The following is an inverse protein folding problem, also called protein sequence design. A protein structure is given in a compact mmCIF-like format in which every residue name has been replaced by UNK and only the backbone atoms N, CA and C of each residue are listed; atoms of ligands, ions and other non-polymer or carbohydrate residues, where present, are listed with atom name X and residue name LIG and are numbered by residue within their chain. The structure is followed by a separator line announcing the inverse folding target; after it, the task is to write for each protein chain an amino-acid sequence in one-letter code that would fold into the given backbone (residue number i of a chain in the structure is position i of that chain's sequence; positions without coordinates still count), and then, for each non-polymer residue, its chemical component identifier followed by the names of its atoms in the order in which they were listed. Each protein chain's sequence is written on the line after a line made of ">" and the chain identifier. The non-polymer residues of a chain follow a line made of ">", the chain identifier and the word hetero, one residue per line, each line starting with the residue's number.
data_IF_095612595743
#
_entry.id   IF_095612595743
#
_cell.length_a   1.000
_cell.length_b   1.000
_cell.length_c   1.000
_cell.angle_alpha   90.00
_cell.angle_beta   90.00
_cell.angle_gamma   90.00
#
_symmetry.space_group_name_H-M   'P 1'
#
loop_
_entity.id
_entity.type
_entity.pdbx_description
1 polymer ?
#
# COMPACT_ATOMS: atom_id res chain seq x y z
N UNK A 1 -18.49 4.37 20.62
CA UNK A 1 -19.52 4.15 22.30
C UNK A 1 -18.94 4.72 22.77
N UNK A 2 -19.07 5.13 24.00
CA UNK A 2 -18.92 5.82 25.45
C UNK A 2 -20.20 5.30 26.12
N UNK A 3 -19.39 4.96 27.56
CA UNK A 3 -20.32 4.02 28.01
C UNK A 3 -19.98 4.77 29.87
N UNK A 4 -21.11 4.96 30.44
CA UNK A 4 -21.08 5.47 32.09
C UNK A 4 -21.17 4.16 32.31
N UNK A 5 -19.65 3.66 33.44
CA UNK A 5 -19.84 2.25 33.68
C UNK A 5 -20.34 2.97 35.49
N UNK A 6 -20.43 4.39 35.71
CA UNK A 6 -21.16 4.71 37.24
C UNK A 6 -22.34 4.16 37.50
N UNK A 7 -22.67 4.17 38.69
CA UNK A 7 -24.30 4.16 39.16
C UNK A 7 -24.81 5.64 39.13
N UNK A 8 -24.09 6.54 38.98
CA UNK A 8 -24.51 7.82 38.66
C UNK A 8 -24.27 7.93 37.78
N UNK A 9 -25.74 9.22 37.24
CA UNK A 9 -25.61 10.24 36.25
C UNK A 9 -23.71 10.81 36.10
N UNK A 10 -23.79 11.16 34.56
CA UNK A 10 -22.77 12.23 34.76
C UNK A 10 -23.27 13.06 33.25
N UNK A 11 -23.00 14.66 33.43
CA UNK A 11 -23.62 15.49 32.78
C UNK A 11 -22.10 16.25 32.18
N UNK A 12 -22.43 17.22 31.64
CA UNK A 12 -21.52 18.21 30.68
C UNK A 12 -20.62 17.40 30.13
N UNK A 13 -20.55 16.43 29.16
CA UNK A 13 -19.49 15.43 29.00
C UNK A 13 -18.97 16.21 27.90
N UNK A 14 -17.75 16.58 27.59
CA UNK A 14 -16.83 16.86 26.62
C UNK A 14 -16.08 16.09 26.59
N UNK A 15 -15.84 15.21 25.24
CA UNK A 15 -14.96 14.31 24.63
C UNK A 15 -14.53 14.90 23.54
N UNK A 16 -13.01 14.64 23.64
CA UNK A 16 -12.02 15.12 22.75
C UNK A 16 -11.02 13.96 22.24
N UNK A 17 -11.07 13.55 20.52
CA UNK A 17 -10.06 12.87 20.22
C UNK A 17 -8.66 13.51 20.23
N UNK A 18 -7.49 13.43 20.49
CA UNK A 18 -6.29 13.42 20.21
C UNK A 18 -5.36 12.36 19.54
N UNK A 19 -4.91 12.50 18.86
CA UNK A 19 -3.19 12.06 18.06
C UNK A 19 -2.40 13.01 17.81
N UNK A 20 -1.10 12.16 18.77
CA UNK A 20 -0.01 13.00 19.27
C UNK A 20 1.14 14.00 17.60
N UNK A 21 0.90 13.32 16.61
CA UNK A 21 1.45 13.27 15.14
C UNK A 21 0.52 14.09 14.10
N UNK A 22 -0.85 14.55 14.32
CA UNK A 22 -1.59 14.75 13.58
C UNK A 22 -1.71 14.26 11.77
N UNK A 23 -1.64 12.78 12.08
CA UNK A 23 -1.73 12.21 11.22
C UNK A 23 -2.74 11.91 10.49
N UNK A 24 -3.76 11.89 11.69
CA UNK A 24 -5.27 11.13 11.77
C UNK A 24 -5.89 12.56 12.32
N UNK A 25 -6.96 13.06 11.01
CA UNK A 25 -7.95 14.10 11.22
C UNK A 25 -8.68 13.92 11.33
N UNK A 26 -10.09 14.87 11.86
CA UNK A 26 -11.58 14.79 11.37
C UNK A 26 -11.87 15.06 10.34
N UNK A 27 -12.63 14.65 9.74
CA UNK A 27 -13.79 15.13 8.27
C UNK A 27 -14.61 15.77 9.01
N UNK A 28 -15.13 17.06 8.14
CA UNK A 28 -16.22 17.73 8.34
C UNK A 28 -16.87 18.12 9.47
N UNK A 29 -15.66 18.04 10.88
CA UNK A 29 -15.95 17.60 11.91
C UNK A 29 -14.62 18.43 12.94
N UNK A 30 -14.93 18.96 14.28
CA UNK A 30 -14.04 19.03 15.17
C UNK A 30 -13.78 17.91 15.71
N UNK A 31 -12.56 17.97 16.27
CA UNK A 31 -12.01 16.46 17.19
C UNK A 31 -12.31 16.38 18.65
N UNK A 32 -13.54 16.86 19.05
CA UNK A 32 -14.41 17.07 20.38
C UNK A 32 -16.05 17.65 20.02
N UNK A 33 -16.84 16.86 21.15
CA UNK A 33 -18.41 16.64 21.03
C UNK A 33 -18.79 16.56 22.48
N UNK A 34 -19.94 17.20 22.55
CA UNK A 34 -20.47 17.17 23.71
C UNK A 34 -22.25 16.60 23.63
N UNK A 35 -21.82 15.75 24.92
CA UNK A 35 -23.00 15.33 25.42
C UNK A 35 -23.62 15.57 26.92
N UNK A 36 -24.74 15.88 26.82
CA UNK A 36 -25.89 16.87 27.97
C UNK A 36 -25.98 15.70 29.13
N UNK A 37 -25.87 14.38 28.42
CA UNK A 37 -26.30 13.51 30.27
C UNK A 37 -25.67 11.98 29.31
N UNK A 38 -24.97 11.29 30.26
CA UNK A 38 -25.21 10.20 30.04
C UNK A 38 -26.00 9.29 31.52
N UNK A 39 -27.13 8.38 31.71
CA UNK A 39 -27.30 7.97 33.01
C UNK A 39 -26.36 6.78 33.34
N UNK A 40 -26.73 6.31 34.69
CA UNK A 40 -25.95 5.21 35.18
C UNK A 40 -26.01 3.64 34.52
N UNK A 41 -25.00 3.02 33.66
CA UNK A 41 -24.78 2.49 33.00
C UNK A 41 -25.45 2.45 31.28
N UNK A 42 -25.57 3.98 31.00
CA UNK A 42 -26.22 4.02 29.42
C UNK A 42 -24.67 4.01 28.66
N UNK A 43 -25.12 3.29 27.63
CA UNK A 43 -24.56 4.08 26.28
C UNK A 43 -24.71 4.80 25.22
N UNK A 44 -23.95 5.99 24.70
CA UNK A 44 -24.29 6.74 24.12
C UNK A 44 -23.09 6.38 22.73
N UNK A 45 -23.56 6.65 21.34
CA UNK A 45 -22.88 6.45 20.43
C UNK A 45 -22.89 7.17 19.68
N UNK A 46 -21.54 7.84 19.27
CA UNK A 46 -21.17 9.12 18.35
C UNK A 46 -20.13 8.75 17.01
N UNK A 47 -20.57 9.23 16.41
CA UNK A 47 -19.45 8.48 15.06
C UNK A 47 -19.30 9.91 14.84
N UNK A 48 -17.54 9.88 14.37
CA UNK A 48 -16.80 10.62 13.56
C UNK A 48 -16.43 10.02 12.57
N UNK A 49 -16.18 11.08 10.97
CA UNK A 49 -15.14 10.18 9.77
C UNK A 49 -14.11 11.11 10.20
N UNK A 50 -12.93 9.83 10.00
CA UNK A 50 -11.55 10.24 10.33
C UNK A 50 -10.51 9.78 8.94
N UNK A 51 -9.59 10.52 8.75
CA UNK A 51 -8.48 10.84 7.41
C UNK A 51 -7.76 10.36 8.02
N UNK A 52 -6.74 9.61 6.99
CA UNK A 52 -5.47 9.07 7.35
C UNK A 52 -4.73 10.53 6.30
N UNK A 53 -3.99 11.48 6.50
CA UNK A 53 -2.94 11.91 5.98
C UNK A 53 -1.95 11.84 5.27
N UNK A 54 -1.78 12.26 4.01
CA UNK A 54 -0.27 11.74 3.53
C UNK A 54 0.99 11.36 4.47
N UNK A 55 1.17 12.23 5.24
CA UNK A 55 2.05 11.85 6.26
C UNK A 55 1.86 10.24 7.09
N UNK A 56 0.84 9.99 7.17
CA UNK A 56 0.45 9.07 7.79
C UNK A 56 1.51 7.53 7.68
N UNK A 57 2.16 6.95 8.59
CA UNK A 57 2.99 5.80 7.91
C UNK A 57 2.19 4.08 8.11
N UNK A 58 3.31 3.43 7.71
CA UNK A 58 2.69 2.29 7.94
C UNK A 58 1.98 1.53 9.42
N UNK A 59 2.71 2.29 10.42
CA UNK A 59 2.75 1.77 11.66
C UNK A 59 1.58 2.26 12.60
N UNK A 60 0.96 1.16 12.86
CA UNK A 60 -0.39 1.88 13.53
C UNK A 60 -0.56 3.20 14.41
N UNK A 61 -1.46 3.69 14.35
CA UNK A 61 -1.89 5.31 15.05
C UNK A 61 -2.47 5.08 16.33
N UNK A 62 -2.11 5.60 17.14
CA UNK A 62 -2.66 5.60 19.08
C UNK A 62 -3.70 7.26 19.14
N UNK A 63 -4.55 6.28 19.08
CA UNK A 63 -5.38 7.86 19.77
C UNK A 63 -5.65 7.77 20.97
N UNK A 64 -6.30 8.98 21.18
CA UNK A 64 -6.45 9.43 22.96
C UNK A 64 -7.91 9.88 22.96
N UNK A 65 -8.89 9.25 23.67
CA UNK A 65 -10.30 9.77 23.62
C UNK A 65 -10.54 10.19 25.11
N UNK A 66 -10.48 11.40 25.32
CA UNK A 66 -10.52 12.47 26.45
C UNK A 66 -11.55 12.91 27.04
N UNK A 67 -12.39 12.63 27.85
CA UNK A 67 -13.53 12.71 28.57
C UNK A 67 -13.13 13.92 29.65
N UNK A 68 -13.81 14.72 29.99
CA UNK A 68 -13.96 16.08 30.80
C UNK A 68 -15.79 15.79 31.26
N UNK A 69 -16.20 15.55 32.03
CA UNK A 69 -17.40 15.70 32.57
C UNK A 69 -17.90 16.18 33.91
N UNK A 70 -19.10 16.20 34.90
CA UNK A 70 -19.31 16.47 36.00
C UNK A 70 -20.32 15.39 36.62
N UNK A 71 -20.20 14.80 37.81
CA UNK A 71 -20.85 13.84 38.65
C UNK A 71 -21.07 14.61 40.02
N UNK A 72 -22.17 14.39 40.39
CA UNK A 72 -22.05 14.92 41.48
C UNK A 72 -21.53 16.13 41.86
N UNK A 73 -22.40 17.21 40.88
CA UNK A 73 -21.75 18.37 41.23
C UNK A 73 -20.00 18.65 41.17
N UNK A 74 -18.88 17.85 41.04
CA UNK A 74 -17.92 17.28 40.72
C UNK A 74 -17.42 17.02 39.32
N UNK A 75 -16.21 18.05 39.19
CA UNK A 75 -15.86 17.63 37.83
C UNK A 75 -14.61 16.72 37.41
N UNK A 76 -14.64 15.84 37.04
CA UNK A 76 -14.06 14.59 36.23
C UNK A 76 -13.50 14.44 35.76
N UNK A 77 -12.37 13.66 35.34
CA UNK A 77 -11.92 13.20 33.75
C UNK A 77 -12.04 12.10 33.91
N UNK A 78 -11.51 11.12 32.97
CA UNK A 78 -11.40 10.06 32.12
C UNK A 78 -10.50 9.96 30.67
N UNK A 79 -9.46 9.22 30.69
CA UNK A 79 -9.03 8.84 29.16
C UNK A 79 -8.89 7.57 28.36
N UNK A 80 -9.25 6.89 27.41
CA UNK A 80 -9.10 5.92 26.85
C UNK A 80 -7.98 6.26 25.58
N UNK A 81 -7.22 5.10 25.31
CA UNK A 81 -6.14 4.92 24.15
C UNK A 81 -6.50 3.67 23.29
N UNK A 82 -7.07 3.97 21.97
CA UNK A 82 -6.77 2.89 21.11
C UNK A 82 -6.42 3.08 20.09
N UNK A 83 -5.79 1.80 19.20
CA UNK A 83 -4.88 1.98 18.05
C UNK A 83 -5.62 1.56 16.83
N UNK A 84 -5.46 2.78 15.70
CA UNK A 84 -5.96 2.73 14.93
C UNK A 84 -4.92 2.16 14.03
N UNK A 85 -5.07 0.88 12.92
CA UNK A 85 -4.14 0.35 11.47
C UNK A 85 -4.10 1.29 10.52
N UNK A 86 -2.86 1.99 10.08
CA UNK A 86 -2.83 2.50 8.75
C UNK A 86 -2.10 1.51 7.73
N UNK A 87 -3.15 1.19 6.67
CA UNK A 87 -2.92 0.33 5.37
C UNK A 87 -2.34 1.43 4.63
N UNK A 88 -1.00 0.98 3.54
CA UNK A 88 -0.83 1.73 2.14
C UNK A 88 -0.74 1.24 1.24
N UNK A 89 -1.20 1.64 0.53
CA UNK A 89 -1.52 0.49 -0.78
C UNK A 89 0.39 0.79 -1.65
N UNK A 90 0.54 -0.49 -1.95
CA UNK A 90 1.56 -1.21 -2.67
C UNK A 90 1.35 -0.65 -4.09
N UNK A 91 2.88 0.60 -4.40
CA UNK A 91 2.71 0.82 -5.79
C UNK A 91 4.25 0.45 -6.24
N UNK A 92 4.12 -0.50 -7.11
CA UNK A 92 4.96 -1.35 -8.05
C UNK A 92 5.24 -0.23 -9.35
N UNK A 93 6.31 0.29 -9.91
CA UNK A 93 6.55 0.97 -11.19
C UNK A 93 7.64 0.65 -11.59
N UNK A 94 7.25 0.10 -13.66
CA UNK A 94 8.51 -0.24 -13.88
C UNK A 94 8.74 0.26 -14.99
N UNK A 95 10.03 0.34 -15.83
CA UNK A 95 10.55 1.20 -16.55
C UNK A 95 10.21 -0.21 -17.91
N UNK A 96 10.07 0.37 -19.08
CA UNK A 96 10.12 0.08 -20.26
C UNK A 96 11.06 -1.19 -20.35
N UNK A 97 10.84 -2.27 -20.89
CA UNK A 97 11.85 -2.95 -21.18
C UNK A 97 13.20 -2.76 -22.33
N UNK A 98 14.66 -2.53 -21.08
CA UNK A 98 15.25 -2.42 -22.68
C UNK A 98 15.96 -3.36 -23.23
N UNK A 99 16.35 -3.85 -24.59
CA UNK A 99 16.78 -4.79 -25.39
C UNK A 99 17.67 -4.95 -26.57
N UNK A 100 18.75 -5.30 -26.93
CA UNK A 100 19.15 -5.33 -28.24
C UNK A 100 18.06 -5.84 -29.71
N UNK A 101 18.05 -4.85 -30.39
CA UNK A 101 17.24 -5.04 -31.72
C UNK A 101 18.21 -5.36 -32.64
N UNK A 102 19.43 -5.84 -32.82
CA UNK A 102 19.93 -6.07 -33.71
C UNK A 102 20.63 -7.32 -33.46
N UNK A 103 19.90 -8.11 -32.91
CA UNK A 103 20.47 -9.68 -32.81
C UNK A 103 19.78 -10.92 -33.86
N UNK A 104 20.65 -11.00 -34.72
CA UNK A 104 20.82 -12.23 -35.27
C UNK A 104 19.87 -13.38 -35.22
N UNK A 105 19.07 -14.17 -36.09
CA UNK A 105 17.97 -15.38 -35.43
C UNK A 105 19.07 -16.55 -34.82
N UNK A 106 18.24 -16.85 -33.53
CA UNK A 106 19.52 -17.77 -32.77
C UNK A 106 20.41 -17.39 -31.50
N UNK A 107 20.61 -15.76 -32.11
CA UNK A 107 21.51 -14.79 -30.67
C UNK A 107 20.51 -15.08 -29.39
N UNK A 108 21.75 -14.93 -28.14
CA UNK A 108 21.32 -14.64 -27.27
C UNK A 108 21.28 -12.85 -27.25
N UNK A 109 20.18 -12.23 -26.20
CA UNK A 109 20.36 -10.72 -26.13
C UNK A 109 19.89 -10.60 -24.94
N UNK A 110 20.60 -9.41 -24.43
CA UNK A 110 20.28 -9.02 -22.77
C UNK A 110 18.99 -8.27 -22.50
N UNK A 111 18.10 -8.64 -21.61
CA UNK A 111 16.71 -8.12 -21.45
C UNK A 111 16.92 -7.16 -20.19
N UNK A 112 16.59 -5.82 -20.24
CA UNK A 112 16.96 -5.50 -18.50
C UNK A 112 15.58 -3.95 -18.54
N UNK A 113 15.60 -4.42 -17.43
CA UNK A 113 14.71 -3.11 -16.71
C UNK A 113 14.92 -2.90 -15.20
N UNK A 114 14.10 -1.73 -15.09
CA UNK A 114 14.28 -1.42 -13.67
C UNK A 114 12.93 -1.38 -12.97
N UNK A 115 12.86 -1.67 -11.47
CA UNK A 115 11.53 -1.79 -10.96
C UNK A 115 12.10 -0.48 -9.58
N UNK A 116 10.38 0.19 -9.45
CA UNK A 116 10.95 0.67 -8.32
C UNK A 116 9.50 0.73 -7.17
N UNK A 117 9.68 0.77 -6.15
CA UNK A 117 8.64 0.60 -5.38
C UNK A 117 8.60 2.62 -5.10
N UNK A 118 7.40 2.82 -5.79
CA UNK A 118 7.37 4.18 -5.47
C UNK A 118 5.93 4.31 -4.00
N UNK A 119 5.14 2.94 -3.41
CA UNK A 119 4.76 2.95 -2.62
C UNK A 119 5.35 3.30 -1.27
N UNK A 120 4.56 3.35 0.17
CA UNK A 120 5.30 3.37 1.18
C UNK A 120 5.49 2.20 1.98
N UNK A 121 4.61 1.64 1.55
CA UNK A 121 4.76 -0.02 2.21
C UNK A 121 6.00 -0.78 1.60
N UNK A 122 6.52 -1.51 2.27
CA UNK A 122 7.68 -2.88 1.69
C UNK A 122 6.25 -3.71 0.71
N UNK A 123 7.41 -3.95 -0.44
CA UNK A 123 6.70 -4.98 -1.30
C UNK A 123 7.93 -6.32 -0.88
N UNK A 124 6.63 -7.07 -0.60
CA UNK A 124 7.97 -8.61 -0.17
C UNK A 124 7.96 -9.59 -1.41
N UNK A 125 8.88 -10.94 -1.36
CA UNK A 125 8.62 -11.66 -2.25
C UNK A 125 8.75 -11.18 -4.13
N UNK A 126 9.41 -10.35 -4.23
CA UNK A 126 9.68 -9.17 -5.55
C UNK A 126 10.77 -10.11 -6.38
N UNK A 127 9.67 -10.73 -7.90
CA UNK A 127 10.42 -11.52 -8.48
C UNK A 127 9.87 -11.18 -9.67
N UNK A 128 10.51 -11.65 -11.08
CA UNK A 128 10.68 -11.23 -12.43
C UNK A 128 11.25 -12.42 -12.95
N UNK A 129 9.90 -12.44 -14.11
CA UNK A 129 9.69 -13.77 -14.83
C UNK A 129 9.53 -13.39 -16.58
N UNK A 130 10.21 -14.32 -17.35
CA UNK A 130 9.48 -14.16 -18.53
C UNK A 130 8.62 -15.17 -18.89
N UNK A 131 7.50 -14.74 -19.63
CA UNK A 131 6.50 -16.01 -20.06
C UNK A 131 6.81 -15.42 -21.42
N UNK A 132 6.85 -16.50 -22.21
CA UNK A 132 7.16 -16.44 -23.92
C UNK A 132 7.07 -18.04 -24.44
N UNK A 133 6.59 -17.78 -25.51
CA UNK A 133 6.28 -19.34 -26.65
C UNK A 133 7.53 -19.07 -27.22
N UNK A 134 8.41 -17.99 -27.20
CA UNK A 134 9.66 -17.99 -28.91
C UNK A 134 10.61 -17.52 -28.03
N UNK A 135 10.66 -16.88 -26.90
CA UNK A 135 12.02 -16.83 -25.88
C UNK A 135 11.67 -17.66 -24.53
N UNK A 136 13.14 -17.74 -24.19
CA UNK A 136 13.22 -18.31 -23.15
C UNK A 136 14.31 -17.21 -22.03
N UNK A 137 14.23 -16.96 -20.95
CA UNK A 137 15.26 -16.75 -19.80
C UNK A 137 16.07 -17.68 -19.53
N UNK A 138 17.19 -16.98 -19.10
CA UNK A 138 18.35 -18.40 -18.23
C UNK A 138 17.96 -18.54 -17.07
N UNK A 139 17.46 -17.85 -16.50
CA UNK A 139 16.56 -17.66 -14.98
C UNK A 139 15.95 -16.72 -15.05
N UNK A 140 14.75 -17.11 -13.79
CA UNK A 140 14.47 -16.14 -12.79
C UNK A 140 14.41 -15.61 -11.98
N UNK A 141 14.30 -14.16 -11.87
CA UNK A 141 14.92 -12.76 -11.17
C UNK A 141 13.96 -13.39 -9.95
N UNK A 142 14.51 -13.47 -8.39
CA UNK A 142 14.29 -13.11 -7.42
C UNK A 142 14.64 -11.73 -6.73
N UNK A 143 14.49 -10.94 -6.66
CA UNK A 143 14.75 -9.42 -6.38
C UNK A 143 14.53 -9.62 -4.77
N UNK A 144 14.12 -10.34 -3.98
CA UNK A 144 13.54 -10.05 -2.60
C UNK A 144 12.72 -9.40 -2.20
N UNK A 145 12.85 -8.49 -1.04
CA UNK A 145 12.33 -7.02 -0.54
C UNK A 145 12.69 -5.66 -1.21
N UNK A 146 11.41 -5.17 -1.70
CA UNK A 146 11.82 -3.81 -1.84
C UNK A 146 11.08 -2.84 -0.81
N UNK A 147 12.26 -2.23 0.22
CA UNK A 147 11.50 -1.17 0.97
C UNK A 147 10.62 0.27 0.16
N UNK A 148 10.38 0.64 0.74
CA UNK A 148 9.54 2.30 0.25
C UNK A 148 10.85 3.15 -0.46
N UNK A 149 10.77 3.30 -1.66
CA UNK A 149 11.14 4.42 -2.48
C UNK A 149 12.44 3.67 -3.05
N UNK A 150 12.84 2.66 -2.64
CA UNK A 150 13.79 1.40 -3.65
C UNK A 150 13.71 1.14 -4.74
N UNK A 151 15.16 0.76 -5.50
CA UNK A 151 14.88 0.23 -6.71
C UNK A 151 15.20 -0.91 -6.74
N UNK A 152 15.63 -1.82 -7.90
CA UNK A 152 15.99 -2.89 -8.20
C UNK A 152 15.86 -3.14 -9.98
N UNK A 153 17.47 -3.27 -10.24
CA UNK A 153 17.84 -3.91 -11.81
C UNK A 153 17.15 -5.56 -12.08
N UNK A 154 16.68 -5.77 -12.82
CA UNK A 154 15.91 -7.00 -13.59
C UNK A 154 17.15 -6.87 -14.74
N UNK A 155 18.10 -7.98 -14.97
CA UNK A 155 18.90 -7.98 -15.80
C UNK A 155 18.97 -9.42 -16.18
N UNK A 156 18.50 -10.01 -17.32
CA UNK A 156 18.71 -11.68 -17.47
C UNK A 156 19.26 -11.40 -19.38
N UNK A 157 20.01 -12.88 -19.44
CA UNK A 157 19.80 -13.50 -20.77
C UNK A 157 18.78 -13.63 -21.31
N UNK A 158 18.21 -13.75 -22.44
CA UNK A 158 17.24 -13.97 -23.37
C UNK A 158 17.63 -14.98 -24.60
N UNK A 159 17.34 -15.82 -24.92
CA UNK A 159 17.52 -16.92 -26.16
C UNK A 159 16.45 -17.07 -26.76
N UNK A 160 16.40 -17.25 -27.89
CA UNK A 160 15.59 -17.84 -28.82
C UNK A 160 15.11 -19.36 -28.51
N UNK A 161 13.62 -19.73 -28.70
CA UNK A 161 13.41 -21.16 -29.04
C UNK A 161 14.09 -21.62 -29.65
N UNK A 162 14.20 -23.03 -30.29
CA UNK A 162 15.34 -23.78 -30.98
C UNK A 162 13.98 -23.44 -32.28
N UNK A 163 14.63 -23.25 -33.10
CA UNK A 163 13.75 -23.37 -34.41
C UNK A 163 12.88 -22.13 -34.90
N UNK A 164 12.95 -21.21 -33.63
CA UNK A 164 12.05 -20.31 -33.87
C UNK A 164 12.31 -19.00 -34.83
N UNK A 165 11.77 -18.77 -35.70
CA UNK A 165 11.73 -18.23 -36.97
C UNK A 165 10.76 -16.57 -36.97
N UNK A 166 11.10 -15.52 -37.45
CA UNK A 166 10.21 -14.68 -36.90
C UNK A 166 9.94 -13.32 -36.14
N UNK A 167 9.11 -12.56 -35.40
CA UNK A 167 8.81 -11.24 -34.41
C UNK A 167 8.78 -12.28 -32.98
N UNK A 168 9.53 -12.13 -31.97
CA UNK A 168 9.24 -12.70 -30.80
C UNK A 168 8.15 -11.86 -29.89
N UNK A 169 7.27 -12.56 -29.01
CA UNK A 169 6.38 -11.87 -28.21
C UNK A 169 6.62 -12.81 -27.00
N UNK A 170 6.31 -12.26 -26.04
CA UNK A 170 6.02 -12.39 -24.32
C UNK A 170 5.88 -11.18 -23.33
N UNK A 171 5.06 -11.64 -22.28
CA UNK A 171 5.56 -11.13 -21.49
C UNK A 171 6.35 -10.58 -19.84
N UNK A 172 7.07 -9.58 -19.77
CA UNK A 172 7.38 -9.91 -18.34
C UNK A 172 6.29 -9.63 -17.25
N UNK A 173 6.64 -10.64 -16.87
CA UNK A 173 5.78 -10.80 -15.51
C UNK A 173 6.69 -10.82 -13.77
N UNK A 174 5.85 -9.42 -13.34
CA UNK A 174 6.78 -9.10 -11.96
C UNK A 174 5.52 -9.69 -10.96
N UNK A 175 5.99 -10.03 -9.98
CA UNK A 175 5.30 -10.26 -9.23
C UNK A 175 5.72 -10.02 -7.85
N UNK A 176 4.51 -9.66 -6.95
CA UNK A 176 5.26 -9.07 -5.32
C UNK A 176 4.29 -9.30 -4.33
N UNK A 177 4.00 -9.47 -3.09
CA UNK A 177 3.03 -9.63 -1.74
C UNK A 177 3.12 -8.07 -1.40
N UNK A 178 2.13 -7.75 -0.55
CA UNK A 178 1.62 -6.88 -0.05
C UNK A 178 1.44 -7.61 1.65
N UNK A 179 2.31 -6.33 2.53
CA UNK A 179 2.29 -6.18 4.08
C UNK A 179 0.99 -7.33 4.57
N UNK A 180 0.05 -7.38 3.84
CA UNK A 180 -1.48 -8.61 4.49
C UNK A 180 -0.88 -9.98 3.65
N UNK A 181 0.03 -9.99 2.46
CA UNK A 181 1.06 -11.70 1.93
C UNK A 181 -0.30 -11.60 1.09
N UNK A 182 -1.21 -10.83 0.49
CA UNK A 182 -1.86 -10.81 -0.83
C UNK A 182 -0.54 -11.03 -2.10
N UNK A 183 -1.30 -11.87 -3.36
CA UNK A 183 0.02 -11.96 -3.83
C UNK A 183 -0.61 -10.80 -5.08
N UNK A 184 0.31 -9.73 -6.03
CA UNK A 184 -0.21 -9.24 -7.29
C UNK A 184 0.76 -9.57 -8.15
N UNK A 185 0.31 -9.48 -9.51
CA UNK A 185 1.02 -9.81 -10.77
C UNK A 185 0.69 -8.59 -11.87
N UNK A 186 2.04 -8.17 -12.20
CA UNK A 186 2.00 -6.98 -13.13
C UNK A 186 2.44 -7.30 -14.08
N UNK A 187 2.15 -6.96 -15.35
CA UNK A 187 2.87 -7.58 -16.76
C UNK A 187 3.31 -6.14 -17.05
N UNK A 188 3.87 -6.82 -18.42
CA UNK A 188 4.80 -5.69 -18.96
C UNK A 188 5.33 -6.37 -20.55
N UNK A 189 4.32 -6.36 -21.24
CA UNK A 189 4.34 -6.80 -22.56
C UNK A 189 5.57 -6.20 -23.38
N UNK A 190 6.28 -7.54 -24.11
CA UNK A 190 7.68 -7.19 -25.01
C UNK A 190 6.84 -7.21 -26.16
N UNK A 191 7.26 -5.91 -26.60
CA UNK A 191 6.48 -5.48 -28.07
C UNK A 191 7.81 -5.03 -29.02
N UNK A 192 7.94 -5.55 -29.95
CA UNK A 192 9.79 -5.51 -30.38
C UNK A 192 9.36 -4.44 -31.59
N UNK A 193 8.25 -3.86 -31.35
CA UNK A 193 7.80 -2.48 -32.78
C UNK A 193 7.37 -1.39 -31.63
N UNK A 194 7.43 -1.12 -30.16
CA UNK A 194 7.36 -0.58 -29.46
C UNK A 194 8.63 0.61 -29.35
N UNK A 195 9.62 1.18 -30.26
CA UNK A 195 10.41 1.97 -30.24
C UNK A 195 10.15 2.97 -29.38
N UNK A 196 10.20 3.15 -27.99
CA UNK A 196 10.10 4.34 -27.28
C UNK A 196 8.78 4.42 -26.54
N UNK A 197 7.50 3.78 -26.64
CA UNK A 197 6.48 4.36 -26.29
C UNK A 197 6.43 4.88 -25.08
N UNK A 198 5.07 5.50 -24.54
CA UNK A 198 5.05 5.40 -23.00
C UNK A 198 4.67 4.60 -22.33
N UNK A 199 5.43 4.32 -21.19
CA UNK A 199 5.32 2.95 -20.48
C UNK A 199 4.20 2.93 -19.69
N UNK A 200 3.49 3.65 -19.77
CA UNK A 200 1.94 3.21 -19.25
C UNK A 200 0.84 2.72 -20.06
N UNK A 201 1.17 1.92 -21.06
CA UNK A 201 0.21 2.21 -22.04
C UNK A 201 0.41 0.08 -22.41
N UNK A 202 1.13 -0.54 -21.62
CA UNK A 202 1.35 -2.03 -21.38
C UNK A 202 0.77 -2.56 -20.49
N UNK A 203 0.43 -1.97 -19.33
CA UNK A 203 0.30 -2.61 -17.87
C UNK A 203 -1.27 -3.01 -17.43
N UNK A 204 -0.84 -4.87 -17.57
CA UNK A 204 -2.49 -5.15 -17.00
C UNK A 204 -2.01 -5.78 -15.26
N UNK A 205 -3.15 -5.17 -14.44
CA UNK A 205 -2.54 -6.12 -13.07
C UNK A 205 -3.96 -7.18 -13.23
N UNK A 206 -3.21 -8.30 -12.83
CA UNK A 206 -3.99 -9.64 -12.71
C UNK A 206 -4.66 -9.86 -11.11
#
# INVERSE_FOLDING_TARGET
>A
KIRNTSDKAVTDVKSTLTEANSTITPVNSTSSFFIDKIAAGETVNYTMHLKAESTAGILPVSLTLANAFVQEKTAKTSSDTFTIPVKQVANLSLDAPNYSVDTMAGDSFNLSMNLYNKGKSILYNVSVRLESDSLKADENYYAGNMDSGSNKSYDVMVTPVDGFSGMAEGDIVVSYEDADGNVTEVLCEYDPDSRGGDPADGRKVK
#
